data_IF_038577868579
#
_entry.id   IF_038577868579
#
_cell.length_a   1.000
_cell.length_b   1.000
_cell.length_c   1.000
_cell.angle_alpha   90.00
_cell.angle_beta   90.00
_cell.angle_gamma   90.00
#
_symmetry.space_group_name_H-M   'P 1'
#
loop_
_entity.id
_entity.type
_entity.pdbx_description
1 polymer ?
#
# COMPACT_ATOMS: atom_id res chain seq x y z
N UNK A 1 26.67 12.74 -14.60
CA UNK A 1 25.39 12.52 -14.58
C UNK A 1 25.60 11.02 -15.20
N UNK A 2 25.24 10.42 -13.69
CA UNK A 2 25.62 8.88 -13.26
C UNK A 2 24.03 8.07 -13.90
N UNK A 3 23.46 7.70 -14.65
CA UNK A 3 22.19 6.78 -14.31
C UNK A 3 22.72 5.48 -13.49
N UNK A 4 21.67 5.36 -12.62
CA UNK A 4 21.70 4.90 -11.62
C UNK A 4 20.31 4.00 -12.41
N UNK A 5 20.51 2.73 -12.74
CA UNK A 5 18.99 2.32 -12.79
C UNK A 5 18.39 1.28 -11.76
N UNK A 6 17.27 1.67 -11.57
CA UNK A 6 16.20 1.22 -10.41
C UNK A 6 15.67 0.09 -11.21
N UNK A 7 16.29 -1.34 -10.96
CA UNK A 7 16.27 -2.51 -11.33
C UNK A 7 14.70 -3.36 -10.56
N UNK A 8 13.62 -2.66 -10.94
CA UNK A 8 12.03 -3.38 -10.87
C UNK A 8 12.52 -4.88 -10.70
N UNK A 9 12.84 -5.34 -9.47
CA UNK A 9 12.37 -6.87 -8.93
C UNK A 9 11.48 -6.65 -8.12
N UNK A 10 10.24 -7.35 -8.98
CA UNK A 10 9.06 -7.78 -8.06
C UNK A 10 9.22 -9.23 -8.93
N UNK A 11 9.99 -10.24 -8.80
CA UNK A 11 10.02 -11.45 -9.03
C UNK A 11 9.51 -12.58 -8.49
N UNK A 12 8.14 -12.72 -7.72
CA UNK A 12 7.93 -13.92 -6.49
C UNK A 12 6.69 -14.50 -7.47
N UNK A 13 6.24 -15.78 -8.55
CA UNK A 13 5.18 -16.46 -8.15
C UNK A 13 4.06 -16.21 -9.27
N UNK A 14 4.20 -15.53 -10.22
CA UNK A 14 3.40 -16.21 -11.50
C UNK A 14 4.06 -17.60 -12.14
N UNK A 15 3.63 -18.80 -11.50
CA UNK A 15 3.61 -19.62 -12.33
C UNK A 15 2.87 -19.85 -13.48
N UNK A 16 4.02 -19.94 -15.00
CA UNK A 16 3.62 -20.40 -16.11
C UNK A 16 2.28 -21.82 -15.83
N UNK A 17 1.15 -21.82 -15.09
CA UNK A 17 0.38 -23.17 -15.90
C UNK A 17 0.20 -22.87 -17.04
N UNK A 18 0.61 -23.42 -18.16
CA UNK A 18 0.16 -23.68 -19.30
C UNK A 18 -1.46 -24.16 -19.00
N UNK A 19 -2.53 -23.39 -19.53
CA UNK A 19 -3.92 -23.49 -19.10
C UNK A 19 -4.04 -24.40 -20.93
N UNK A 20 -3.67 -25.86 -21.08
CA UNK A 20 -3.80 -26.55 -22.13
C UNK A 20 -5.34 -27.05 -21.87
N UNK A 21 -6.35 -26.50 -22.61
CA UNK A 21 -7.58 -26.89 -23.13
C UNK A 21 -7.23 -28.27 -23.30
N UNK A 22 -8.18 -28.72 -22.10
CA UNK A 22 -8.36 -30.84 -22.54
C UNK A 22 -9.57 -30.90 -23.60
N UNK A 23 -8.91 -31.23 -24.61
CA UNK A 23 -9.92 -31.97 -25.24
C UNK A 23 -9.30 -33.32 -25.92
N UNK A 24 -9.68 -34.45 -25.46
CA UNK A 24 -9.30 -35.52 -25.63
C UNK A 24 -9.03 -36.40 -26.81
N UNK A 25 -7.95 -37.23 -26.28
CA UNK A 25 -7.72 -38.68 -27.02
C UNK A 25 -6.74 -39.15 -27.98
N UNK A 26 -6.11 -39.95 -26.87
CA UNK A 26 -4.83 -41.55 -27.44
C UNK A 26 -4.51 -40.71 -28.45
N UNK A 27 -3.11 -40.72 -29.17
CA UNK A 27 -2.04 -41.58 -29.12
C UNK A 27 -0.77 -41.41 -29.72
N UNK A 28 0.90 -42.35 -28.99
CA UNK A 28 2.25 -42.30 -28.88
C UNK A 28 2.63 -41.31 -30.24
N UNK A 29 2.71 -39.97 -30.17
CA UNK A 29 3.95 -39.73 -31.20
C UNK A 29 4.79 -38.65 -30.36
N UNK A 30 6.30 -39.22 -30.53
CA UNK A 30 7.58 -38.22 -30.70
C UNK A 30 6.80 -36.82 -29.93
N UNK A 31 7.51 -36.62 -28.45
CA UNK A 31 7.67 -34.98 -28.37
C UNK A 31 8.58 -34.17 -29.02
N UNK A 32 7.60 -34.04 -30.47
CA UNK A 32 8.69 -32.99 -31.07
C UNK A 32 8.03 -31.34 -30.21
N UNK A 33 9.04 -30.66 -29.47
CA UNK A 33 8.70 -29.50 -28.64
C UNK A 33 8.41 -28.42 -30.00
N UNK A 34 7.71 -28.32 -30.45
CA UNK A 34 6.60 -27.26 -31.53
C UNK A 34 7.41 -25.88 -31.06
N UNK A 35 8.44 -25.88 -31.29
CA UNK A 35 8.40 -23.88 -30.88
C UNK A 35 7.68 -23.68 -32.00
N UNK A 36 6.68 -22.83 -31.61
CA UNK A 36 6.14 -21.99 -32.35
C UNK A 36 6.59 -21.30 -33.23
N UNK A 37 7.00 -21.25 -34.49
CA UNK A 37 8.07 -19.95 -35.10
C UNK A 37 7.06 -18.85 -35.12
N UNK A 38 6.50 -17.98 -34.28
CA UNK A 38 5.61 -16.64 -34.12
C UNK A 38 6.71 -16.09 -35.22
N UNK A 39 5.33 -15.76 -36.38
CA UNK A 39 6.37 -14.84 -37.47
C UNK A 39 6.74 -13.63 -36.71
N UNK A 40 7.99 -12.73 -37.12
CA UNK A 40 7.88 -11.79 -36.52
C UNK A 40 7.06 -10.32 -36.51
N UNK A 41 5.96 -10.67 -37.21
CA UNK A 41 4.75 -9.90 -37.18
C UNK A 41 3.90 -10.25 -35.72
N UNK A 42 4.06 -11.48 -35.84
CA UNK A 42 2.97 -12.08 -34.90
C UNK A 42 3.63 -11.63 -33.06
N UNK A 43 4.86 -12.19 -33.05
CA UNK A 43 5.54 -11.35 -32.27
C UNK A 43 5.76 -9.93 -31.41
N UNK A 44 5.98 -9.30 -32.56
CA UNK A 44 5.27 -7.46 -32.41
C UNK A 44 3.91 -7.08 -31.90
N UNK A 45 2.72 -7.87 -32.49
CA UNK A 45 1.71 -7.72 -32.08
C UNK A 45 0.91 -8.47 -30.91
N UNK A 46 2.28 -9.40 -30.08
CA UNK A 46 1.98 -9.55 -28.66
C UNK A 46 2.88 -9.16 -28.10
N UNK A 47 4.04 -8.65 -28.36
CA UNK A 47 4.73 -7.46 -27.77
C UNK A 47 3.64 -6.31 -27.04
N UNK A 48 3.06 -5.62 -28.35
CA UNK A 48 2.34 -4.42 -28.09
C UNK A 48 1.15 -4.96 -27.61
N UNK A 49 0.42 -5.63 -27.35
CA UNK A 49 -0.69 -6.49 -26.31
C UNK A 49 -0.08 -6.63 -24.57
N UNK A 50 1.00 -7.09 -24.54
CA UNK A 50 1.66 -6.90 -23.36
C UNK A 50 2.34 -5.36 -23.06
N UNK A 51 2.51 -4.73 -23.93
CA UNK A 51 2.82 -3.16 -23.61
C UNK A 51 1.70 -2.29 -23.15
N UNK A 52 0.60 -2.81 -23.75
CA UNK A 52 -0.87 -1.87 -23.19
C UNK A 52 -1.50 -2.24 -21.95
N UNK A 53 -1.45 -3.65 -21.30
CA UNK A 53 -1.50 -4.51 -20.51
C UNK A 53 -0.51 -3.96 -19.33
N UNK A 54 0.42 -3.73 -19.60
CA UNK A 54 1.48 -3.33 -18.80
C UNK A 54 1.10 -1.99 -18.11
N UNK A 55 0.77 -1.17 -19.05
CA UNK A 55 0.41 0.84 -18.88
C UNK A 55 -0.73 0.76 -17.98
N UNK A 56 -2.17 -0.31 -18.64
CA UNK A 56 -3.01 -0.24 -17.61
C UNK A 56 -3.33 -0.93 -16.19
N UNK A 57 -1.99 -1.68 -16.11
CA UNK A 57 -1.89 -2.34 -14.57
C UNK A 57 -1.54 -1.18 -14.16
N UNK A 58 -0.34 -0.54 -14.48
CA UNK A 58 0.84 0.23 -13.82
C UNK A 58 -0.25 1.24 -13.40
N UNK A 59 -1.41 2.32 -14.34
CA UNK A 59 -2.25 2.94 -13.85
C UNK A 59 -3.06 2.88 -13.13
N UNK A 60 -3.71 1.37 -12.99
CA UNK A 60 -4.57 1.20 -12.16
C UNK A 60 -3.58 0.67 -10.86
N UNK A 61 -3.03 0.39 -10.77
CA UNK A 61 -2.09 0.71 -8.93
C UNK A 61 -1.83 2.01 -8.70
N UNK A 62 -1.32 2.62 -9.50
CA UNK A 62 -1.17 4.27 -9.46
C UNK A 62 -2.25 4.60 -9.05
N UNK A 63 -3.47 4.26 -9.20
CA UNK A 63 -4.98 5.36 -8.73
C UNK A 63 -5.10 4.19 -7.51
N UNK A 64 -4.75 3.34 -7.33
CA UNK A 64 -5.26 2.33 -6.07
C UNK A 64 -4.12 3.05 -4.84
N UNK A 65 -3.23 3.50 -5.28
CA UNK A 65 -2.16 3.89 -4.47
C UNK A 65 -2.56 5.75 -4.42
N UNK A 66 -3.30 6.23 -5.08
CA UNK A 66 -3.25 7.84 -4.85
C UNK A 66 -4.61 7.70 -3.80
N UNK A 67 -5.55 6.83 -4.26
CA UNK A 67 -6.77 6.51 -3.18
C UNK A 67 -6.59 6.09 -1.61
N UNK A 68 -5.77 5.55 -1.59
CA UNK A 68 -5.02 5.02 0.11
C UNK A 68 -4.77 5.97 0.33
N UNK A 69 -3.48 6.86 -0.70
CA UNK A 69 -2.90 7.99 0.18
C UNK A 69 -4.05 9.39 0.82
N UNK A 70 -4.93 9.83 -0.03
CA UNK A 70 -6.21 10.55 -0.07
C UNK A 70 -6.81 9.73 1.24
N UNK A 71 -7.35 8.80 1.61
CA UNK A 71 -8.14 8.49 2.43
C UNK A 71 -7.32 8.32 3.65
N UNK A 72 -5.50 8.06 3.73
CA UNK A 72 -4.71 8.11 4.72
C UNK A 72 -4.80 10.04 5.27
N UNK A 73 -4.62 10.84 4.00
CA UNK A 73 -4.68 12.16 4.44
C UNK A 73 -5.70 12.63 5.12
N UNK A 74 -7.36 12.00 4.63
CA UNK A 74 -8.11 12.88 5.49
C UNK A 74 -8.97 11.98 6.96
N UNK A 75 -8.12 10.59 6.87
CA UNK A 75 -8.12 10.21 8.26
C UNK A 75 -7.00 11.07 9.49
N UNK A 76 -6.11 11.32 8.68
CA UNK A 76 -4.64 12.20 9.57
C UNK A 76 -5.49 13.13 10.65
N UNK A 77 -5.77 13.92 9.86
CA UNK A 77 -6.64 15.76 10.17
C UNK A 77 -7.31 14.85 11.34
N UNK A 78 -8.26 13.88 10.91
CA UNK A 78 -9.60 13.45 12.06
C UNK A 78 -8.90 13.18 13.39
N UNK A 79 -7.67 12.28 13.04
CA UNK A 79 -7.10 11.41 14.40
C UNK A 79 -6.24 12.84 14.68
N UNK A 80 -5.69 13.30 14.60
CA UNK A 80 -4.66 14.49 15.12
C UNK A 80 -5.93 15.53 15.66
N UNK A 81 -6.80 16.29 15.65
CA UNK A 81 -8.04 16.73 15.90
C UNK A 81 -8.26 15.84 17.56
N UNK A 82 -8.77 14.41 17.15
CA UNK A 82 -8.85 13.63 18.24
C UNK A 82 -7.98 13.40 19.57
N UNK A 83 -6.60 13.48 19.29
CA UNK A 83 -5.46 13.25 20.03
C UNK A 83 -5.41 14.94 21.03
N UNK A 84 -5.43 15.67 20.03
CA UNK A 84 -5.21 16.92 20.50
C UNK A 84 -6.77 17.13 21.86
N UNK A 85 -7.69 16.95 21.69
CA UNK A 85 -9.15 16.59 22.08
C UNK A 85 -9.08 16.18 23.78
N UNK A 86 -8.25 15.04 23.43
CA UNK A 86 -8.06 13.67 24.26
C UNK A 86 -6.87 14.57 25.68
N UNK A 87 -5.63 14.79 24.59
CA UNK A 87 -4.16 15.60 25.52
C UNK A 87 -4.89 17.16 26.54
N UNK A 88 -6.07 17.61 25.78
CA UNK A 88 -6.94 18.77 26.88
C UNK A 88 -7.59 17.88 27.90
N UNK A 89 -8.08 16.77 27.85
CA UNK A 89 -9.35 16.16 28.36
C UNK A 89 -7.79 15.85 29.67
N UNK A 90 -7.16 15.19 29.44
CA UNK A 90 -6.14 14.72 30.43
C UNK A 90 -5.67 15.70 31.05
N UNK A 91 -5.36 17.06 30.85
CA UNK A 91 -4.57 18.43 31.55
C UNK A 91 -6.14 18.92 32.31
N UNK A 92 -7.22 18.74 32.04
CA UNK A 92 -8.49 19.12 32.85
C UNK A 92 -8.22 17.74 34.24
N UNK A 93 -7.75 16.82 33.70
CA UNK A 93 -8.10 15.57 34.63
C UNK A 93 -7.01 15.49 35.92
N UNK A 94 -5.74 15.80 35.44
CA UNK A 94 -4.29 16.02 36.14
C UNK A 94 -5.03 17.18 37.39
N UNK A 95 -5.09 18.09 36.56
CA UNK A 95 -5.17 19.36 37.46
C UNK A 95 -6.58 19.68 38.07
N UNK A 96 -7.39 18.88 38.12
CA UNK A 96 -8.41 18.40 39.28
C UNK A 96 -8.38 17.54 39.94
N UNK A 97 -7.16 16.90 39.94
CA UNK A 97 -6.97 15.35 41.07
C UNK A 97 -6.38 15.73 41.80
N UNK A 98 -5.49 16.63 42.01
CA UNK A 98 -5.09 17.27 43.23
C UNK A 98 -5.71 18.23 44.51
N UNK A 99 -6.90 18.39 44.21
CA UNK A 99 -7.83 19.06 45.52
C UNK A 99 -9.37 17.61 45.16
N UNK A 100 -9.28 16.85 45.12
CA UNK A 100 -10.37 15.86 45.17
C UNK A 100 -10.46 14.74 45.69
N UNK A 101 -11.45 13.94 46.32
CA UNK A 101 -11.01 12.71 47.48
C UNK A 101 -11.08 11.42 46.45
N UNK A 102 -10.99 11.61 45.33
CA UNK A 102 -11.19 10.31 44.47
C UNK A 102 -9.94 10.78 43.84
N UNK A 103 -7.91 11.04 44.21
CA UNK A 103 -7.25 11.50 43.55
C UNK A 103 -6.42 10.20 42.78
N UNK A 104 -6.80 8.89 43.09
CA UNK A 104 -6.08 7.78 42.89
C UNK A 104 -7.40 7.58 41.06
N UNK A 105 -8.41 7.46 41.43
CA UNK A 105 -9.49 7.42 40.35
C UNK A 105 -8.90 8.31 39.16
N UNK A 106 -9.13 9.47 39.57
CA UNK A 106 -8.32 10.80 38.61
C UNK A 106 -6.97 9.57 37.98
N UNK A 107 -6.11 9.53 38.94
CA UNK A 107 -4.35 9.35 38.38
C UNK A 107 -5.11 8.13 37.10
N UNK A 108 -5.99 7.23 37.65
CA UNK A 108 -6.34 6.09 36.39
C UNK A 108 -6.75 6.21 35.59
N UNK A 109 -7.72 7.00 35.51
CA UNK A 109 -8.04 7.63 34.16
C UNK A 109 -6.90 8.48 33.50
N UNK A 110 -6.28 9.08 33.78
CA UNK A 110 -5.18 10.04 33.15
C UNK A 110 -5.03 8.79 32.50
N UNK A 111 -3.94 7.38 33.12
CA UNK A 111 -3.43 6.51 32.52
C UNK A 111 -4.18 5.94 31.50
N UNK A 112 -5.79 5.67 31.26
CA UNK A 112 -6.03 5.09 30.36
C UNK A 112 -5.88 5.95 29.29
N UNK A 113 -6.66 7.61 29.29
CA UNK A 113 -6.44 8.30 28.42
C UNK A 113 -4.86 8.44 27.83
N UNK A 114 -3.91 8.28 28.46
CA UNK A 114 -2.69 8.44 27.71
C UNK A 114 -1.77 7.02 27.08
N UNK A 115 -2.93 6.11 27.12
CA UNK A 115 -2.49 4.92 26.89
C UNK A 115 -3.13 5.04 25.29
N UNK A 116 -4.35 5.80 25.52
CA UNK A 116 -5.36 5.87 23.72
C UNK A 116 -4.15 6.85 23.10
N UNK A 117 -3.73 8.16 23.81
CA UNK A 117 -2.90 9.05 23.05
C UNK A 117 -1.77 8.42 22.04
N UNK A 118 -0.41 7.15 23.04
CA UNK A 118 0.36 6.52 22.39
C UNK A 118 -0.48 5.77 20.74
N UNK A 119 -2.09 5.08 21.06
CA UNK A 119 -1.85 4.20 20.11
C UNK A 119 -2.49 5.09 18.98
N UNK A 120 -3.48 6.43 19.15
CA UNK A 120 -2.93 7.41 18.15
C UNK A 120 -2.34 7.67 17.69
N UNK A 121 -1.08 7.90 18.40
CA UNK A 121 0.33 8.61 17.73
C UNK A 121 0.78 7.40 16.75
N UNK A 122 0.73 5.92 17.04
CA UNK A 122 1.17 5.02 15.92
C UNK A 122 0.27 4.66 15.08
N UNK A 123 -1.31 4.98 14.90
CA UNK A 123 -1.85 5.16 13.63
C UNK A 123 -1.38 6.49 13.10
N UNK A 124 -1.46 7.34 13.24
CA UNK A 124 -1.42 8.92 12.98
C UNK A 124 0.28 8.80 11.67
N UNK A 125 1.26 8.07 13.07
CA UNK A 125 2.72 7.83 12.15
C UNK A 125 2.58 7.05 11.15
N UNK A 126 1.72 5.96 10.99
CA UNK A 126 1.03 5.03 9.71
C UNK A 126 0.34 5.31 9.09
N UNK A 127 -0.45 6.37 9.15
CA UNK A 127 -1.01 7.18 7.85
C UNK A 127 -0.20 8.31 7.26
N UNK A 128 0.87 8.93 7.96
CA UNK A 128 1.99 10.08 7.45
C UNK A 128 3.01 8.99 6.39
N UNK A 129 3.55 7.57 7.69
CA UNK A 129 4.16 7.28 6.05
C UNK A 129 3.08 6.61 4.56
N UNK A 130 1.77 6.49 4.44
CA UNK A 130 1.27 6.47 3.70
C UNK A 130 1.33 7.25 2.98
N UNK A 131 1.08 8.61 3.21
CA UNK A 131 0.98 9.89 2.66
C UNK A 131 2.14 10.00 1.83
N UNK A 132 3.35 9.94 2.80
CA UNK A 132 4.80 10.21 2.16
C UNK A 132 5.09 8.92 1.41
N UNK A 133 4.71 8.34 1.57
CA UNK A 133 5.42 7.34 0.44
C UNK A 133 4.12 7.21 -1.14
N UNK A 134 3.47 7.64 -1.12
CA UNK A 134 2.42 8.29 -2.22
C UNK A 134 3.44 9.62 -2.89
N UNK A 135 3.66 10.12 -1.90
CA UNK A 135 4.26 11.42 -2.37
C UNK A 135 5.97 11.15 -3.28
N UNK A 136 6.15 10.50 -2.90
CA UNK A 136 7.71 9.98 -3.04
C UNK A 136 7.17 9.09 -4.70
N UNK A 137 6.28 8.38 -4.67
CA UNK A 137 6.03 7.82 -6.17
C UNK A 137 5.69 8.91 -6.72
N UNK A 138 4.53 9.86 -6.37
CA UNK A 138 4.28 10.70 -7.50
C UNK A 138 5.45 11.76 -8.26
N UNK A 139 6.47 12.01 -7.27
CA UNK A 139 7.90 12.77 -7.81
C UNK A 139 8.65 12.05 -8.60
N UNK A 140 8.67 10.39 -8.49
CA UNK A 140 9.61 9.71 -9.39
C UNK A 140 8.66 9.36 -10.69
N UNK A 141 6.93 9.41 -10.76
CA UNK A 141 6.75 9.47 -12.06
C UNK A 141 6.70 10.39 -12.56
N UNK A 142 6.18 11.90 -11.89
CA UNK A 142 6.52 13.20 -12.70
C UNK A 142 7.85 13.50 -13.00
N UNK A 143 9.07 12.88 -12.84
CA UNK A 143 10.31 12.99 -13.49
C UNK A 143 10.68 12.20 -14.47
N UNK A 144 9.52 10.94 -15.05
CA UNK A 144 9.58 10.31 -16.25
C UNK A 144 8.92 10.82 -17.76
#
# INVERSE_FOLDING_TARGET
MKKVGILFVLLSALSFSANSAKTTKTTKTRTTKTVTTQSVTGRFNQLEAEYERLVNMENQEYNKLKANADAAAARLAEKEAQKAQIEERIAKIEAAADSKAFKAQYADLAKQYKAVVKALDTEIKSLNTTVENFAAIESLKGNQ
#
